data_IF_272972468540
#
_entry.id   IF_272972468540
#
_cell.length_a   1.000
_cell.length_b   1.000
_cell.length_c   1.000
_cell.angle_alpha   90.00
_cell.angle_beta   90.00
_cell.angle_gamma   90.00
#
_symmetry.space_group_name_H-M   'P 1'
#
loop_
_entity.id
_entity.type
_entity.pdbx_description
1 polymer ?
#
# COMPACT_ATOMS: atom_id res chain seq x y z
N UNK A 1 -0.04 -4.60 13.98
CA UNK A 1 -1.02 -4.81 13.11
C UNK A 1 -0.12 -5.58 12.21
N UNK A 2 -1.62 -6.49 11.56
CA UNK A 2 -0.71 -7.83 10.57
C UNK A 2 -1.27 -6.84 9.04
N UNK A 3 -0.67 -7.50 8.10
CA UNK A 3 -1.53 -7.03 6.73
C UNK A 3 -2.45 -7.60 6.70
N UNK A 4 -3.18 -8.68 6.84
CA UNK A 4 -4.38 -9.31 7.07
C UNK A 4 -5.25 -8.74 7.88
N UNK A 5 -5.18 -8.09 8.80
CA UNK A 5 -5.96 -7.55 9.96
C UNK A 5 -6.33 -5.86 9.22
N UNK A 6 -5.17 -5.54 8.16
CA UNK A 6 -5.23 -4.48 7.88
C UNK A 6 -6.25 -4.27 6.25
N UNK A 7 -6.05 -5.03 5.91
CA UNK A 7 -7.13 -5.90 4.82
C UNK A 7 -8.42 -5.98 4.80
N UNK A 8 -8.51 -6.68 5.95
CA UNK A 8 -10.10 -6.71 6.92
C UNK A 8 -10.43 -5.08 7.03
N UNK A 9 -10.04 -4.97 7.94
CA UNK A 9 -10.43 -3.20 8.27
C UNK A 9 -10.44 -2.44 6.99
N UNK A 10 -10.30 -2.44 6.02
CA UNK A 10 -10.37 -1.67 4.71
C UNK A 10 -11.46 -2.18 4.17
N UNK A 11 -11.74 -3.77 4.20
CA UNK A 11 -13.04 -4.42 3.12
C UNK A 11 -14.08 -3.86 4.07
N UNK A 12 -13.99 -3.98 5.60
CA UNK A 12 -15.39 -3.48 5.95
C UNK A 12 -15.46 -2.39 5.92
N UNK A 13 -14.64 -1.42 6.10
CA UNK A 13 -14.98 -0.13 5.37
C UNK A 13 -14.86 0.24 3.99
N UNK A 14 -15.00 -0.68 3.23
CA UNK A 14 -16.12 -0.69 1.90
C UNK A 14 -15.77 -0.49 0.84
N UNK A 15 -14.31 -0.55 1.22
CA UNK A 15 -12.94 -0.58 0.03
C UNK A 15 -13.22 -2.09 -0.84
N UNK A 16 -13.24 -1.85 -2.15
CA UNK A 16 -12.82 -2.44 -2.91
C UNK A 16 -11.06 -2.74 -3.22
N UNK A 17 -10.90 -4.11 -3.88
CA UNK A 17 -9.05 -4.17 -4.36
C UNK A 17 -9.11 -3.34 -5.49
N UNK A 18 -9.55 -2.32 -6.56
CA UNK A 18 -9.42 -1.69 -6.89
C UNK A 18 -9.24 -0.27 -6.39
N UNK A 19 -10.27 0.34 -5.33
CA UNK A 19 -10.01 1.44 -4.59
C UNK A 19 -8.77 1.51 -3.13
N UNK A 20 -7.88 -0.03 -2.77
CA UNK A 20 -7.05 -0.50 -2.27
C UNK A 20 -6.09 -0.47 -2.70
N UNK A 21 -5.53 -0.70 -3.97
CA UNK A 21 -4.52 -0.46 -4.83
C UNK A 21 -4.67 1.12 -4.86
N UNK A 22 -5.60 1.87 -5.46
CA UNK A 22 -5.52 3.22 -5.99
C UNK A 22 -5.13 3.95 -4.73
N UNK A 23 -5.43 3.24 -2.88
CA UNK A 23 -4.97 3.86 -2.32
C UNK A 23 -3.65 3.79 -2.14
N UNK A 24 -2.94 2.76 -2.41
CA UNK A 24 -1.32 2.26 -2.25
C UNK A 24 -0.30 3.70 -3.09
N UNK A 25 -1.12 3.60 -4.18
CA UNK A 25 -0.53 4.43 -5.63
C UNK A 25 -0.80 5.82 -5.23
N UNK A 26 -1.70 6.21 -4.57
CA UNK A 26 -1.49 7.75 -3.74
C UNK A 26 -1.04 7.94 -2.80
N UNK A 27 -0.77 6.90 -1.84
CA UNK A 27 0.02 6.94 -0.74
C UNK A 27 1.55 6.57 -1.00
N UNK A 28 1.84 6.38 -1.72
CA UNK A 28 3.17 6.22 -1.97
C UNK A 28 3.60 7.83 -3.01
N UNK A 29 2.95 8.39 -4.05
CA UNK A 29 2.97 9.38 -4.31
C UNK A 29 3.11 10.61 -3.68
N UNK A 30 2.64 10.85 -2.67
CA UNK A 30 2.14 11.77 -1.62
C UNK A 30 3.11 12.04 -0.36
N UNK A 31 3.09 10.64 0.09
CA UNK A 31 4.34 10.48 1.11
C UNK A 31 4.42 9.20 1.10
N UNK A 32 5.63 9.36 0.53
CA UNK A 32 6.63 8.01 0.47
C UNK A 32 7.35 7.40 1.38
N UNK A 33 7.67 8.53 1.86
CA UNK A 33 8.25 8.32 3.39
C UNK A 33 7.90 7.92 4.87
N UNK A 34 6.41 7.74 4.64
CA UNK A 34 5.21 7.42 5.21
C UNK A 34 4.55 5.83 5.08
N UNK A 35 4.46 5.62 3.75
CA UNK A 35 4.23 4.72 2.64
C UNK A 35 5.01 3.47 3.78
N UNK A 36 5.99 4.26 3.33
CA UNK A 36 7.38 3.34 3.81
C UNK A 36 7.20 2.57 5.37
N UNK A 37 7.14 3.38 6.18
CA UNK A 37 6.71 3.09 7.59
C UNK A 37 5.56 2.41 7.75
N UNK A 38 4.95 2.64 7.04
CA UNK A 38 3.41 2.53 7.44
C UNK A 38 3.65 0.61 7.03
N UNK A 39 4.21 0.01 6.21
CA UNK A 39 4.39 -1.22 5.57
C UNK A 39 5.41 -2.00 6.19
N UNK A 40 6.41 -1.47 6.78
CA UNK A 40 7.26 -1.93 8.06
C UNK A 40 6.49 -2.19 9.11
N UNK A 41 5.59 -1.15 9.73
CA UNK A 41 4.64 -1.20 10.63
C UNK A 41 3.77 -2.52 11.00
N UNK A 42 3.00 -2.96 9.23
CA UNK A 42 2.61 -4.07 9.23
C UNK A 42 3.39 -5.44 9.15
N UNK A 43 4.99 -5.33 9.69
CA UNK A 43 6.05 -6.23 9.54
C UNK A 43 6.10 -6.97 8.50
N UNK A 44 5.73 -6.04 6.89
CA UNK A 44 6.06 -6.53 5.78
C UNK A 44 7.98 -6.19 5.69
N UNK A 45 8.10 -7.63 4.93
CA UNK A 45 10.00 -7.66 4.84
C UNK A 45 10.05 -6.62 3.72
N UNK A 46 11.10 -6.24 3.76
CA UNK A 46 12.09 -4.89 2.72
C UNK A 46 12.38 -5.49 1.79
N UNK A 47 12.02 -6.79 0.95
CA UNK A 47 12.23 -6.71 -0.29
C UNK A 47 10.87 -7.21 -0.62
N UNK A 48 9.76 -7.32 -0.20
CA UNK A 48 8.78 -7.09 -0.45
C UNK A 48 8.21 -5.65 -0.22
N UNK A 49 8.36 -4.89 0.59
CA UNK A 49 7.95 -3.49 0.87
C UNK A 49 8.59 -3.07 -0.73
N UNK A 50 9.80 -3.26 -1.23
CA UNK A 50 10.50 -2.33 -2.31
C UNK A 50 9.79 -3.10 -3.51
N UNK A 51 8.90 -4.07 -3.66
CA UNK A 51 8.16 -4.47 -4.81
C UNK A 51 6.79 -4.02 -4.76
N UNK A 52 6.30 -3.86 -3.75
CA UNK A 52 5.23 -3.11 -3.58
C UNK A 52 4.88 -1.11 -4.15
N UNK A 53 5.98 -1.03 -2.86
CA UNK A 53 6.40 0.49 -4.11
C UNK A 53 7.02 0.87 -5.27
N UNK A 54 7.46 0.22 -5.90
CA UNK A 54 8.35 -0.11 -7.12
C UNK A 54 6.49 -0.25 -8.17
N UNK A 55 5.69 -1.34 -7.73
CA UNK A 55 4.65 -1.33 -8.56
C UNK A 55 3.63 -0.19 -8.31
N UNK A 56 3.64 0.87 -7.32
CA UNK A 56 2.88 1.90 -7.00
C UNK A 56 3.60 2.81 -7.99
N UNK A 57 4.65 2.94 -8.37
CA UNK A 57 5.68 4.05 -9.37
C UNK A 57 5.00 3.52 -10.56
N UNK A 58 5.29 2.18 -10.80
CA UNK A 58 4.57 1.91 -11.77
C UNK A 58 3.48 2.03 -12.68
N UNK A 59 2.27 2.29 -12.15
CA UNK A 59 0.83 2.28 -11.90
C UNK A 59 0.79 3.88 -12.38
N UNK A 60 1.42 4.60 -11.83
CA UNK A 60 1.23 6.22 -11.61
C UNK A 60 1.89 6.59 -12.88
N UNK A 61 2.69 5.99 -13.54
CA UNK A 61 3.46 6.32 -14.87
C UNK A 61 2.44 5.89 -16.00
N UNK A 62 1.80 4.31 -15.81
CA UNK A 62 0.81 4.15 -16.73
C UNK A 62 -0.74 4.67 -16.95
N UNK A 63 -0.98 5.71 -15.45
CA UNK A 63 -2.35 6.62 -15.67
C UNK A 63 -2.51 7.83 -16.29
#
# INVERSE_FOLDING_TARGET
MTTDKWVAIMTAAGFSKQQMNRWHVEFERQEPAEHQKFLEYLGIDQAEIAQIRLDCRKDQATS
#
